data_IF_528053528705
#
_entry.id   IF_528053528705
#
_cell.length_a   1.000
_cell.length_b   1.000
_cell.length_c   1.000
_cell.angle_alpha   90.00
_cell.angle_beta   90.00
_cell.angle_gamma   90.00
#
_symmetry.space_group_name_H-M   'P 1'
#
loop_
_entity.id
_entity.type
_entity.pdbx_description
1 polymer ?
#
# COMPACT_ATOMS: atom_id res chain seq x y z
N UNK A 1 -7.00 -33.48 -23.96
CA UNK A 1 -6.16 -32.10 -23.63
C UNK A 1 -5.86 -32.11 -22.37
N UNK A 2 -4.55 -31.51 -21.96
CA UNK A 2 -3.63 -32.02 -20.87
C UNK A 2 -4.26 -30.69 -20.37
N UNK A 3 -5.22 -30.57 -19.02
CA UNK A 3 -5.68 -29.24 -18.29
C UNK A 3 -4.45 -29.30 -17.03
N UNK A 4 -3.08 -28.63 -18.01
CA UNK A 4 -2.08 -28.17 -16.65
C UNK A 4 -2.17 -27.16 -15.78
N UNK A 5 -2.45 -27.62 -14.24
CA UNK A 5 -2.70 -26.77 -13.28
C UNK A 5 -1.68 -27.08 -12.43
N UNK A 6 -0.99 -26.14 -11.61
CA UNK A 6 -0.11 -26.09 -10.51
C UNK A 6 -0.47 -25.31 -9.30
N UNK A 7 -0.71 -26.16 -8.31
CA UNK A 7 -0.72 -25.64 -6.69
C UNK A 7 0.10 -25.40 -5.88
N UNK A 8 0.69 -24.53 -5.52
CA UNK A 8 1.62 -24.26 -4.52
C UNK A 8 1.25 -23.63 -3.34
N UNK A 9 0.88 -24.85 -2.06
CA UNK A 9 0.40 -24.01 -0.57
C UNK A 9 1.56 -23.84 -0.05
N UNK A 10 1.68 -22.49 0.37
CA UNK A 10 2.71 -22.25 1.18
C UNK A 10 4.39 -21.17 0.44
N UNK A 11 3.82 -21.03 -0.67
CA UNK A 11 4.27 -19.77 -1.45
C UNK A 11 4.91 -18.55 -0.96
N UNK A 12 3.53 -18.23 -0.64
CA UNK A 12 3.92 -16.72 -0.13
C UNK A 12 3.64 -16.68 1.79
N UNK A 13 4.49 -16.01 2.08
CA UNK A 13 4.41 -16.08 4.00
C UNK A 13 3.06 -15.42 4.17
N UNK A 14 2.93 -15.74 5.61
CA UNK A 14 1.93 -14.49 6.33
C UNK A 14 2.30 -13.32 6.30
N UNK A 15 3.32 -13.27 6.41
CA UNK A 15 3.69 -11.59 6.37
C UNK A 15 3.63 -10.67 5.47
N UNK A 16 3.75 -11.77 3.99
CA UNK A 16 3.85 -10.66 2.93
C UNK A 16 2.18 -10.82 2.26
N UNK A 17 1.81 -11.70 2.83
CA UNK A 17 0.14 -12.00 2.39
C UNK A 17 -0.57 -10.63 2.82
N UNK A 18 -0.48 -10.32 4.79
CA UNK A 18 -0.84 -9.43 5.66
C UNK A 18 -0.35 -7.96 4.68
N UNK A 19 0.68 -7.80 4.38
CA UNK A 19 1.63 -6.56 3.86
C UNK A 19 1.05 -6.24 2.43
N UNK A 20 0.46 -7.35 1.07
CA UNK A 20 -0.58 -7.30 0.40
C UNK A 20 -1.70 -6.63 1.06
N UNK A 21 -2.45 -7.26 1.53
CA UNK A 21 -3.87 -6.74 2.03
C UNK A 21 -3.88 -5.74 2.48
N UNK A 22 -2.46 -5.09 3.61
CA UNK A 22 -2.94 -3.83 4.00
C UNK A 22 -2.74 -2.55 2.80
N UNK A 23 -1.71 -3.06 1.81
CA UNK A 23 -1.76 -2.17 0.52
C UNK A 23 -3.16 -1.78 -0.19
N UNK A 24 -3.65 -2.86 -0.17
CA UNK A 24 -4.93 -2.99 -1.14
C UNK A 24 -6.45 -2.54 -0.23
N UNK A 25 -6.39 -2.43 1.04
CA UNK A 25 -7.53 -2.07 1.90
C UNK A 25 -6.58 -0.33 2.35
N UNK A 26 -5.72 0.10 1.97
CA UNK A 26 -5.41 1.47 1.83
C UNK A 26 -5.12 1.97 0.81
N UNK A 27 -5.24 1.08 -0.31
CA UNK A 27 -5.63 2.07 -2.12
C UNK A 27 -6.27 1.81 -2.98
N UNK A 28 -7.12 0.54 -2.58
CA UNK A 28 -8.24 -0.14 -3.24
C UNK A 28 -9.41 1.07 -3.86
N UNK A 29 -9.62 0.38 -5.45
CA UNK A 29 -10.52 1.51 -5.86
C UNK A 29 -11.58 0.53 -6.54
N UNK A 30 -12.63 1.12 -6.56
CA UNK A 30 -13.61 0.34 -7.38
C UNK A 30 -13.39 -0.02 -8.41
N UNK A 31 -13.56 -1.48 -9.03
CA UNK A 31 -13.09 -2.02 -10.11
C UNK A 31 -14.38 -2.46 -11.36
N UNK A 32 -14.24 -3.06 -12.61
CA UNK A 32 -14.87 -2.99 -13.58
C UNK A 32 -15.82 -3.52 -13.31
N UNK A 33 -16.13 -4.72 -12.21
CA UNK A 33 -16.81 -5.45 -11.88
C UNK A 33 -17.65 -4.99 -10.64
N UNK A 34 -19.48 -5.29 -10.46
CA UNK A 34 -19.71 -4.76 -9.10
C UNK A 34 -18.98 -5.66 -7.89
N UNK A 35 -19.40 -5.06 -7.13
CA UNK A 35 -18.59 -5.34 -5.65
C UNK A 35 -17.06 -5.90 -5.68
N UNK A 36 -16.67 -6.03 -6.82
CA UNK A 36 -15.28 -6.01 -7.07
C UNK A 36 -13.99 -4.78 -6.98
N UNK A 37 -13.06 -4.65 -5.95
CA UNK A 37 -12.22 -3.82 -5.57
C UNK A 37 -10.71 -3.93 -6.36
N UNK A 38 -10.35 -3.40 -6.53
CA UNK A 38 -8.58 -3.61 -7.69
C UNK A 38 -7.78 -3.00 -6.82
N UNK A 39 -5.92 -2.62 -6.85
CA UNK A 39 -5.36 -1.67 -6.68
C UNK A 39 -4.58 -2.52 -7.86
N UNK A 40 -4.06 -1.38 -8.94
CA UNK A 40 -2.86 -1.78 -9.71
C UNK A 40 -1.60 -1.38 -9.44
N UNK A 41 -0.48 -1.61 -10.03
CA UNK A 41 0.79 -1.01 -9.84
C UNK A 41 0.79 0.74 -10.21
N UNK A 42 0.27 0.99 -11.33
CA UNK A 42 -0.08 1.93 -11.87
C UNK A 42 -0.99 3.17 -11.23
N UNK A 43 -1.99 2.50 -10.50
CA UNK A 43 -2.77 3.45 -9.55
C UNK A 43 -2.14 3.73 -8.52
N UNK A 44 -1.31 2.99 -8.23
CA UNK A 44 -0.15 3.34 -6.69
C UNK A 44 0.58 4.38 -6.83
N UNK A 45 1.23 4.16 -8.09
CA UNK A 45 2.36 5.28 -8.61
C UNK A 45 1.39 6.73 -9.20
N UNK A 46 0.17 6.29 -9.65
CA UNK A 46 -0.54 7.60 -10.19
C UNK A 46 -0.99 8.77 -8.90
N UNK A 47 -1.35 8.26 -7.48
CA UNK A 47 -2.03 8.24 -6.06
C UNK A 47 -0.64 8.94 -5.68
N UNK A 48 0.53 9.07 -5.99
CA UNK A 48 1.94 9.39 -5.13
C UNK A 48 1.88 8.18 -3.74
N UNK A 49 1.62 6.98 -4.38
CA UNK A 49 1.84 5.68 -3.43
C UNK A 49 3.28 4.93 -3.74
N UNK A 50 3.74 5.34 -4.74
CA UNK A 50 4.85 4.19 -6.03
C UNK A 50 5.72 3.08 -4.82
N UNK A 51 5.99 3.98 -3.90
CA UNK A 51 7.06 3.03 -2.84
C UNK A 51 6.27 2.03 -2.28
N UNK A 52 4.74 1.67 -2.26
CA UNK A 52 4.21 0.61 -1.99
C UNK A 52 4.21 -0.59 -3.28
N UNK A 53 4.61 -0.46 -4.51
CA UNK A 53 4.92 -1.70 -5.37
C UNK A 53 5.61 -2.89 -4.90
N UNK A 54 6.76 -1.79 -3.62
CA UNK A 54 8.11 -3.27 -3.37
C UNK A 54 7.73 -4.34 -3.31
N UNK A 55 6.87 -4.97 -2.13
CA UNK A 55 6.43 -6.17 -2.41
C UNK A 55 6.26 -6.87 -3.09
N UNK A 56 5.35 -6.35 -4.40
CA UNK A 56 4.94 -6.90 -5.60
C UNK A 56 6.16 -7.39 -6.50
N UNK A 57 6.99 -6.37 -6.51
CA UNK A 57 8.72 -6.76 -7.70
C UNK A 57 8.59 -7.91 -7.21
N UNK A 58 9.14 -8.48 -6.15
CA UNK A 58 10.06 -9.39 -5.45
C UNK A 58 9.15 -10.67 -5.81
N UNK A 59 8.03 -10.54 -5.32
CA UNK A 59 6.88 -11.64 -5.47
C UNK A 59 6.39 -12.00 -7.43
N UNK A 60 6.85 -11.21 -8.00
CA UNK A 60 5.70 -10.96 -9.51
C UNK A 60 7.16 -12.00 -10.10
N UNK A 61 8.26 -11.81 -9.77
CA UNK A 61 9.65 -12.39 -10.80
C UNK A 61 9.54 -13.74 -10.19
N UNK A 62 9.35 -14.09 -8.89
CA UNK A 62 8.70 -15.62 -8.09
C UNK A 62 7.58 -16.63 -8.57
N UNK A 63 7.09 -15.73 -9.03
CA UNK A 63 5.77 -16.50 -9.71
C UNK A 63 6.04 -16.29 -10.81
N UNK A 64 6.46 -15.95 -11.47
CA UNK A 64 7.37 -15.66 -13.15
C UNK A 64 8.09 -17.33 -13.24
N UNK A 65 9.11 -17.06 -12.07
CA UNK A 65 9.70 -18.45 -12.33
C UNK A 65 9.36 -19.82 -12.37
N UNK A 66 8.39 -19.55 -11.14
CA UNK A 66 7.52 -20.80 -10.86
C UNK A 66 6.62 -21.39 -12.09
N UNK A 67 5.94 -20.04 -12.62
CA UNK A 67 5.07 -20.41 -14.13
C UNK A 67 6.09 -20.73 -15.54
N UNK A 68 7.23 -20.17 -15.55
CA UNK A 68 8.51 -20.96 -16.36
C UNK A 68 8.75 -21.93 -16.51
N UNK A 69 9.28 -22.47 -15.58
CA UNK A 69 9.57 -23.85 -14.92
C UNK A 69 8.02 -24.90 -15.22
N UNK A 70 7.51 -24.92 -14.67
CA UNK A 70 6.38 -25.45 -14.63
C UNK A 70 5.61 -25.68 -16.55
N UNK A 71 5.36 -25.03 -17.03
CA UNK A 71 5.52 -25.02 -18.85
C UNK A 71 6.27 -25.50 -19.17
N UNK A 72 7.94 -24.94 -19.24
CA UNK A 72 9.11 -25.17 -19.83
C UNK A 72 9.49 -24.18 -20.29
N UNK A 73 9.54 -23.38 -20.05
CA UNK A 73 9.11 -21.91 -21.12
C UNK A 73 10.10 -20.45 -20.30
N UNK A 74 11.03 -21.11 -19.93
CA UNK A 74 12.29 -20.63 -19.02
C UNK A 74 13.02 -19.11 -19.74
N UNK A 75 12.66 -17.99 -19.35
CA UNK A 75 13.28 -16.33 -19.45
C UNK A 75 12.04 -16.39 -20.96
N UNK A 76 11.20 -16.61 -21.00
CA UNK A 76 10.18 -16.23 -22.39
C UNK A 76 9.06 -15.44 -21.75
N UNK A 77 8.77 -15.59 -20.84
CA UNK A 77 7.31 -14.62 -19.80
C UNK A 77 7.89 -13.08 -19.68
N UNK A 78 6.92 -12.44 -20.04
CA UNK A 78 6.40 -11.17 -19.86
C UNK A 78 5.29 -10.83 -18.98
N UNK A 79 4.91 -9.93 -17.66
CA UNK A 79 3.95 -9.78 -16.63
C UNK A 79 3.30 -9.27 -17.50
N UNK A 80 2.15 -9.26 -18.06
CA UNK A 80 1.46 -8.72 -18.78
C UNK A 80 0.12 -7.75 -17.57
N UNK A 81 0.44 -8.47 -16.79
CA UNK A 81 -0.59 -7.62 -15.60
C UNK A 81 -0.32 -7.84 -14.00
N UNK A 82 -0.52 -7.13 -13.81
CA UNK A 82 -0.37 -7.53 -11.64
C UNK A 82 -1.45 -6.12 -11.13
N UNK A 83 -2.29 -6.85 -10.12
CA UNK A 83 -3.55 -6.12 -9.38
C UNK A 83 -3.65 -7.13 -8.00
N UNK A 84 -4.17 -6.44 -7.39
CA UNK A 84 -4.77 -6.85 -6.34
C UNK A 84 -6.03 -7.01 -6.33
N UNK A 85 -6.89 -8.18 -6.17
CA UNK A 85 -7.99 -7.96 -6.59
C UNK A 85 -8.98 -8.43 -5.07
N UNK A 86 -9.90 -8.09 -4.83
CA UNK A 86 -10.97 -7.86 -3.69
C UNK A 86 -12.41 -8.43 -4.16
N UNK A 87 -12.83 -9.17 -3.74
CA UNK A 87 -14.51 -9.82 -4.25
C UNK A 87 -15.03 -9.57 -3.03
N UNK A 88 -15.77 -8.98 -2.53
CA UNK A 88 -16.97 -8.53 -1.60
C UNK A 88 -17.79 -9.07 -1.86
N UNK A 89 -19.00 -10.20 -0.70
CA UNK A 89 -20.14 -10.25 -0.89
C UNK A 89 -21.04 -9.97 -1.68
N UNK A 90 -21.97 -10.62 -2.89
CA UNK A 90 -22.74 -10.06 -3.83
C UNK A 90 -21.51 -10.74 -5.02
N UNK A 91 -20.18 -10.75 -5.36
CA UNK A 91 -18.93 -10.98 -6.05
C UNK A 91 -19.06 -12.19 -6.76
N UNK A 92 -19.31 -12.64 -8.24
CA UNK A 92 -18.73 -13.77 -8.84
C UNK A 92 -18.57 -13.03 -10.18
N UNK A 93 -18.00 -14.11 -11.01
CA UNK A 93 -18.06 -14.43 -12.45
C UNK A 93 -18.16 -15.54 -12.86
N UNK A 94 -18.95 -15.78 -14.27
CA UNK A 94 -19.04 -17.02 -14.59
C UNK A 94 -18.16 -17.28 -15.13
N UNK A 95 -18.59 -18.71 -16.00
CA UNK A 95 -17.07 -19.06 -16.85
C UNK A 95 -16.36 -18.67 -18.23
N UNK A 96 -15.27 -18.64 -17.83
CA UNK A 96 -14.65 -17.62 -18.78
C UNK A 96 -13.00 -18.36 -18.88
N UNK A 97 -12.12 -18.30 -20.13
CA UNK A 97 -11.21 -18.41 -20.07
C UNK A 97 -10.45 -16.77 -19.84
N UNK A 98 -8.78 -17.19 -19.72
CA UNK A 98 -8.25 -15.57 -19.58
C UNK A 98 -8.09 -14.89 -20.99
N UNK A 99 -8.00 -15.79 -22.01
CA UNK A 99 -7.54 -15.40 -23.00
C UNK A 99 -9.36 -15.17 -23.89
N UNK A 100 -10.40 -14.67 -23.65
CA UNK A 100 -11.46 -14.75 -24.15
C UNK A 100 -12.24 -13.88 -25.02
N UNK A 101 -11.04 -12.62 -25.18
CA UNK A 101 -11.53 -11.88 -25.76
C UNK A 101 -10.51 -11.24 -26.40
N UNK A 102 -10.41 -9.88 -27.37
CA UNK A 102 -9.50 -9.92 -28.67
C UNK A 102 -8.31 -8.93 -27.73
N UNK A 103 -8.46 -8.27 -27.03
CA UNK A 103 -7.63 -7.81 -26.35
C UNK A 103 -7.19 -8.23 -24.92
N UNK A 104 -7.36 -9.54 -24.86
CA UNK A 104 -6.65 -10.70 -23.50
C UNK A 104 -6.14 -11.39 -24.16
N UNK A 105 -6.42 -11.91 -25.56
CA UNK A 105 -5.84 -13.03 -26.24
C UNK A 105 -4.62 -13.09 -26.18
N UNK A 106 -3.61 -12.02 -25.74
CA UNK A 106 -2.15 -12.33 -25.50
C UNK A 106 -1.96 -13.22 -24.29
N UNK A 107 -2.48 -13.53 -23.43
CA UNK A 107 -2.39 -13.76 -22.08
C UNK A 107 -2.05 -15.40 -22.39
N UNK A 108 -0.85 -15.87 -21.78
CA UNK A 108 -0.71 -17.76 -22.15
C UNK A 108 -0.76 -18.26 -21.26
N UNK A 109 -0.55 -17.87 -19.32
CA UNK A 109 -0.67 -18.13 -18.05
C UNK A 109 -1.31 -17.03 -17.13
N UNK A 110 -2.16 -17.81 -16.22
CA UNK A 110 -2.28 -17.27 -14.91
C UNK A 110 -1.72 -17.66 -13.93
N UNK A 111 -2.02 -16.66 -13.02
CA UNK A 111 -1.09 -17.18 -11.91
C UNK A 111 -2.62 -16.10 -10.36
N UNK A 112 -3.08 -17.24 -9.47
CA UNK A 112 -3.55 -16.59 -8.70
C UNK A 112 -2.95 -16.90 -7.73
N UNK A 113 -2.41 -15.80 -6.34
CA UNK A 113 -2.14 -15.91 -5.23
C UNK A 113 -3.19 -15.46 -4.53
N UNK A 114 -3.33 -16.80 -3.55
CA UNK A 114 -4.06 -16.34 -2.24
C UNK A 114 -3.83 -15.39 -0.67
N UNK A 115 -4.87 -14.31 -0.77
CA UNK A 115 -3.88 -13.47 -0.01
C UNK A 115 -4.71 -14.11 1.83
N UNK A 116 -5.90 -14.74 1.70
CA UNK A 116 -6.68 -15.01 3.07
C UNK A 116 -7.45 -16.33 2.31
N UNK A 117 -8.22 -16.65 3.70
CA UNK A 117 -8.71 -18.73 3.52
C UNK A 117 -10.05 -18.40 3.49
N UNK A 118 -10.40 -19.30 2.86
CA UNK A 118 -12.06 -19.65 2.76
C UNK A 118 -12.35 -20.32 4.24
N UNK A 119 -13.82 -19.92 4.57
CA UNK A 119 -14.06 -20.45 6.08
C UNK A 119 -13.44 -20.27 7.21
N UNK A 120 -12.31 -19.08 7.11
CA UNK A 120 -11.78 -18.27 7.91
C UNK A 120 -12.02 -16.76 7.66
N UNK A 121 -11.91 -16.34 6.78
CA UNK A 121 -11.94 -15.06 6.17
C UNK A 121 -12.85 -14.70 5.54
N UNK A 122 -13.17 -15.51 4.63
CA UNK A 122 -14.64 -15.37 3.44
C UNK A 122 -15.50 -16.88 3.32
N UNK A 123 -16.77 -16.42 2.96
CA UNK A 123 -17.28 -17.64 2.65
C UNK A 123 -17.94 -17.68 1.51
N UNK A 124 -17.94 -18.50 0.54
CA UNK A 124 -18.28 -18.42 -1.08
C UNK A 124 -16.90 -18.60 -2.01
N UNK A 125 -17.03 -17.98 -3.23
CA UNK A 125 -16.15 -16.95 -3.60
C UNK A 125 -15.06 -18.27 -4.21
N UNK A 126 -15.05 -20.32 -3.99
CA UNK A 126 -14.62 -20.66 -4.58
C UNK A 126 -14.30 -20.56 -6.11
N UNK A 127 -13.51 -21.07 -6.51
CA UNK A 127 -12.97 -21.00 -7.87
C UNK A 127 -12.85 -22.51 -8.29
N UNK A 128 -13.63 -22.93 -9.79
CA UNK A 128 -14.24 -23.98 -9.81
C UNK A 128 -13.61 -23.64 -11.43
N UNK A 129 -12.62 -24.85 -12.10
CA UNK A 129 -12.48 -25.52 -13.46
C UNK A 129 -13.73 -26.54 -14.06
N UNK A 130 -14.26 -25.94 -15.30
CA UNK A 130 -15.07 -26.84 -16.06
C UNK A 130 -14.93 -28.03 -16.44
N UNK A 131 -13.96 -28.48 -16.08
CA UNK A 131 -13.06 -29.82 -17.02
C UNK A 131 -11.42 -29.80 -16.36
N UNK A 132 -11.34 -31.28 -16.64
CA UNK A 132 -9.99 -31.56 -15.80
C UNK A 132 -10.06 -31.47 -13.66
N UNK A 133 -8.98 -31.35 -13.61
CA UNK A 133 -8.65 -31.90 -12.22
C UNK A 133 -7.30 -30.86 -11.76
N UNK A 134 -7.17 -30.33 -10.96
CA UNK A 134 -8.26 -30.24 -9.82
C UNK A 134 -9.46 -29.41 -10.08
N UNK A 135 -10.90 -30.09 -10.36
CA UNK A 135 -11.78 -29.53 -10.46
C UNK A 135 -12.46 -28.42 -9.62
N UNK A 136 -11.66 -28.21 -8.51
CA UNK A 136 -12.16 -27.03 -7.12
C UNK A 136 -11.54 -26.63 -6.74
N UNK A 137 -10.74 -25.24 -6.55
CA UNK A 137 -9.37 -24.52 -5.80
C UNK A 137 -10.21 -24.19 -4.30
N UNK A 138 -9.83 -24.74 -3.13
CA UNK A 138 -10.12 -24.05 -1.45
C UNK A 138 -9.02 -23.09 -1.38
N UNK A 139 -9.47 -21.57 -1.69
CA UNK A 139 -8.44 -20.57 -1.50
C UNK A 139 -7.95 -20.82 0.27
N UNK A 140 -6.72 -21.13 -0.05
CA UNK A 140 -6.03 -20.78 1.89
C UNK A 140 -4.84 -19.93 1.13
N UNK A 141 -4.76 -19.05 2.35
CA UNK A 141 -3.40 -18.32 2.14
C UNK A 141 -2.16 -18.66 1.91
N UNK A 142 -1.57 -17.79 1.01
CA UNK A 142 -0.26 -17.90 0.58
C UNK A 142 0.14 -19.06 -0.54
N UNK A 143 -1.02 -19.90 -0.55
CA UNK A 143 -1.27 -20.58 -1.72
C UNK A 143 -1.11 -19.72 -3.35
N UNK A 144 -0.26 -20.46 -4.31
CA UNK A 144 -0.32 -19.97 -5.50
C UNK A 144 -1.09 -20.93 -6.44
N UNK A 145 -1.98 -20.48 -6.87
CA UNK A 145 -2.89 -21.53 -8.53
C UNK A 145 -2.28 -20.87 -9.57
N UNK A 146 -1.31 -21.86 -10.36
CA UNK A 146 -0.72 -21.58 -11.66
C UNK A 146 -1.69 -22.47 -12.94
N UNK A 147 -2.03 -21.73 -13.69
CA UNK A 147 -2.80 -22.74 -14.62
C UNK A 147 -2.66 -21.76 -16.62
N UNK A 148 -2.68 -22.53 -17.39
CA UNK A 148 -2.80 -22.04 -18.83
C UNK A 148 -3.66 -20.96 -18.70
N UNK A 149 -4.06 -19.80 -19.76
CA UNK A 149 -4.74 -18.53 -19.53
C UNK A 149 -5.92 -19.23 -20.74
N UNK A 150 -5.82 -20.31 -21.45
CA UNK A 150 -6.87 -20.92 -22.64
C UNK A 150 -8.06 -21.19 -22.29
N UNK A 151 -8.92 -22.12 -23.06
CA UNK A 151 -9.93 -22.71 -23.56
C UNK A 151 -9.52 -24.39 -23.20
N UNK A 152 -8.84 -24.53 -22.24
CA UNK A 152 -8.27 -25.77 -21.60
C UNK A 152 -8.46 -25.60 -20.26
N UNK A 153 -8.30 -24.70 -19.67
CA UNK A 153 -8.86 -23.89 -18.05
C UNK A 153 -9.65 -22.33 -18.37
N UNK A 154 -11.13 -23.29 -18.90
CA UNK A 154 -12.23 -22.27 -18.45
C UNK A 154 -13.30 -22.61 -17.04
N UNK A 155 -12.98 -21.67 -16.43
CA UNK A 155 -13.04 -21.55 -15.06
C UNK A 155 -14.04 -20.73 -14.04
N UNK A 156 -14.08 -20.40 -13.40
CA UNK A 156 -15.46 -19.61 -12.70
C UNK A 156 -15.38 -19.04 -10.86
N UNK A 157 -15.55 -18.15 -10.49
CA UNK A 157 -15.43 -18.15 -9.24
C UNK A 157 -17.08 -17.92 -8.77
N UNK A 158 -17.43 -18.26 -7.78
CA UNK A 158 -18.65 -18.90 -7.44
C UNK A 158 -19.10 -17.46 -6.55
N UNK A 159 -20.36 -16.95 -5.93
CA UNK A 159 -20.65 -15.64 -5.51
C UNK A 159 -20.12 -15.69 -4.02
N UNK A 160 -19.59 -14.71 -3.64
CA UNK A 160 -19.01 -14.38 -2.62
C UNK A 160 -20.32 -14.23 -1.70
N UNK A 161 -20.39 -14.97 -0.13
CA UNK A 161 -21.63 -14.83 0.16
C UNK A 161 -21.12 -13.68 1.58
N UNK A 162 -20.43 -13.59 2.30
CA UNK A 162 -19.86 -12.96 3.53
C UNK A 162 -18.45 -13.35 3.42
N UNK A 163 -17.71 -11.81 4.50
CA UNK A 163 -16.72 -11.44 4.47
C UNK A 163 -16.08 -11.35 2.48
N UNK A 164 -14.70 -10.58 2.85
CA UNK A 164 -14.12 -10.36 1.48
C UNK A 164 -12.76 -10.86 0.70
N UNK A 165 -12.98 -11.79 -0.31
CA UNK A 165 -11.98 -12.64 -0.91
C UNK A 165 -10.63 -11.45 -1.40
N UNK A 166 -9.60 -12.02 -1.04
CA UNK A 166 -8.51 -11.27 -1.83
C UNK A 166 -7.44 -11.94 -2.09
N UNK A 167 -7.14 -11.75 -3.29
CA UNK A 167 -6.15 -12.50 -4.54
C UNK A 167 -5.13 -11.34 -4.88
N UNK A 168 -4.14 -11.48 -5.22
CA UNK A 168 -2.96 -10.89 -6.56
C UNK A 168 -3.19 -12.07 -7.66
N UNK A 169 -3.60 -11.26 -8.87
CA UNK A 169 -3.84 -12.03 -9.95
C UNK A 169 -2.74 -11.08 -10.81
N UNK A 170 -1.95 -12.07 -11.17
CA UNK A 170 -0.91 -12.23 -12.35
C UNK A 170 -1.10 -12.62 -13.75
N UNK A 171 -1.11 -12.50 -14.63
CA UNK A 171 -1.05 -12.69 -16.33
C UNK A 171 0.56 -12.47 -16.69
N UNK A 172 0.52 -13.86 -17.41
CA UNK A 172 1.86 -13.65 -18.39
C UNK A 172 1.62 -13.72 -19.72
N UNK A 173 2.51 -13.33 -20.77
CA UNK A 173 2.50 -13.24 -21.95
C UNK A 173 4.38 -13.70 -22.36
N UNK A 174 3.66 -13.96 -23.63
CA UNK A 174 4.89 -14.35 -24.92
C UNK A 174 5.43 -12.91 -25.22
N UNK A 175 4.51 -12.30 -25.66
CA UNK A 175 4.75 -11.05 -26.52
C UNK A 175 5.12 -9.80 -25.50
N UNK A 176 6.10 -9.26 -25.64
CA UNK A 176 6.89 -8.06 -25.38
C UNK A 176 6.28 -6.93 -25.34
N UNK A 177 4.96 -6.89 -26.46
CA UNK A 177 4.59 -5.68 -26.61
C UNK A 177 3.62 -5.51 -25.93
N UNK A 178 3.01 -6.40 -24.57
CA UNK A 178 1.97 -6.65 -23.65
C UNK A 178 2.66 -6.69 -22.03
N UNK A 179 4.37 -6.00 -21.87
CA UNK A 179 4.81 -6.07 -20.58
C UNK A 179 4.78 -4.94 -19.77
N UNK A 180 3.88 -4.98 -18.50
CA UNK A 180 3.46 -3.90 -18.09
C UNK A 180 5.04 -3.47 -17.21
N UNK A 181 6.01 -3.83 -17.02
CA UNK A 181 7.25 -2.99 -16.93
C UNK A 181 7.64 -2.08 -17.68
N UNK A 182 7.45 -2.05 -18.80
CA UNK A 182 7.91 -1.14 -19.49
C UNK A 182 7.21 0.47 -19.53
N UNK A 183 5.25 0.27 -19.15
CA UNK A 183 4.28 1.07 -19.13
C UNK A 183 4.99 1.52 -17.59
N UNK A 184 5.41 0.57 -16.65
CA UNK A 184 5.90 0.75 -15.12
C UNK A 184 6.55 1.85 -14.66
N UNK A 185 7.62 1.37 -15.83
CA UNK A 185 9.27 1.83 -15.75
C UNK A 185 8.56 3.40 -15.88
N UNK A 186 7.96 3.99 -17.41
CA UNK A 186 8.24 5.12 -17.54
C UNK A 186 7.28 6.22 -16.78
N UNK A 187 6.25 5.41 -15.89
CA UNK A 187 5.36 6.08 -14.94
C UNK A 187 6.48 6.14 -13.73
N UNK A 188 7.14 5.66 -13.38
CA UNK A 188 8.15 5.95 -11.91
C UNK A 188 8.89 6.75 -12.25
N UNK A 189 9.59 6.74 -13.52
CA UNK A 189 10.76 7.57 -13.77
C UNK A 189 10.22 9.17 -14.23
N UNK A 190 9.11 9.34 -14.45
CA UNK A 190 8.24 10.51 -14.50
C UNK A 190 8.31 11.07 -13.17
N UNK A 191 7.43 10.00 -11.99
CA UNK A 191 7.44 10.30 -10.52
C UNK A 191 8.37 10.69 -9.96
N UNK A 192 9.54 9.94 -9.87
CA UNK A 192 11.19 10.43 -9.57
C UNK A 192 11.58 11.69 -9.84
N UNK A 193 11.29 12.13 -11.19
CA UNK A 193 11.75 13.75 -12.03
C UNK A 193 11.12 14.25 -11.24
N UNK A 194 10.01 14.41 -10.61
CA UNK A 194 8.93 15.21 -9.93
C UNK A 194 9.10 15.34 -8.27
N UNK A 195 10.14 14.94 -7.67
CA UNK A 195 10.25 14.82 -6.57
C UNK A 195 11.52 15.50 -6.12
N UNK A 196 11.47 16.55 -5.17
CA UNK A 196 12.25 18.05 -4.56
C UNK A 196 13.83 17.09 -4.23
N UNK A 197 14.88 17.78 -4.37
CA UNK A 197 16.44 17.12 -4.04
C UNK A 197 16.13 16.56 -2.54
N UNK A 198 15.20 17.30 -1.72
CA UNK A 198 14.76 16.77 -0.21
C UNK A 198 14.54 15.48 0.14
N UNK A 199 13.62 14.82 -1.25
CA UNK A 199 13.97 13.21 -0.94
C UNK A 199 14.82 12.89 -0.84
N UNK A 200 16.14 13.13 -1.49
CA UNK A 200 17.41 12.82 -1.87
C UNK A 200 18.38 13.14 -0.67
N UNK A 201 17.96 13.85 0.13
CA UNK A 201 18.71 13.78 1.50
C UNK A 201 18.41 13.35 2.36
N UNK A 202 17.46 12.79 3.05
CA UNK A 202 16.61 11.87 3.21
C UNK A 202 17.08 10.46 3.29
N UNK A 203 16.83 9.83 2.07
CA UNK A 203 18.06 9.06 1.60
C UNK A 203 19.21 8.71 2.55
N UNK A 204 20.35 9.79 2.22
CA UNK A 204 21.61 9.88 2.89
C UNK A 204 21.54 9.75 4.28
N UNK A 205 20.48 10.58 4.90
CA UNK A 205 20.57 10.38 6.32
C UNK A 205 20.17 9.38 6.83
N UNK A 206 18.72 8.38 6.32
CA UNK A 206 18.45 7.03 7.06
C UNK A 206 19.68 6.09 6.17
N UNK A 207 20.21 5.97 5.09
CA UNK A 207 21.28 5.42 4.98
C UNK A 207 22.70 5.21 5.84
N UNK A 208 22.98 6.45 6.59
CA UNK A 208 23.93 6.87 7.32
C UNK A 208 23.41 5.83 8.61
N UNK A 209 22.00 6.60 8.85
CA UNK A 209 21.26 6.16 10.27
C UNK A 209 21.06 4.63 10.28
N UNK A 210 21.12 4.07 9.31
CA UNK A 210 21.21 2.44 8.91
C UNK A 210 22.70 1.85 9.49
N UNK A 211 23.80 2.66 8.49
CA UNK A 211 25.15 2.24 8.74
C UNK A 211 25.55 2.14 10.29
N UNK A 212 24.59 3.39 11.11
CA UNK A 212 25.10 3.57 12.30
C UNK A 212 24.55 2.12 13.39
N UNK A 213 23.38 1.51 12.96
CA UNK A 213 22.52 0.72 13.51
C UNK A 213 23.52 -0.72 13.24
N UNK A 214 23.46 -1.09 12.11
CA UNK A 214 24.34 -1.93 11.37
C UNK A 214 25.99 -2.01 12.16
N UNK A 215 26.79 -0.85 12.28
CA UNK A 215 27.58 -0.44 13.05
C UNK A 215 27.51 -1.44 14.61
N UNK A 216 26.70 -0.58 14.74
CA UNK A 216 26.72 -1.50 16.57
C UNK A 216 26.41 -2.73 17.11
N UNK A 217 26.82 -3.97 15.87
CA UNK A 217 26.35 -4.94 16.23
C UNK A 217 27.58 -5.92 15.94
N UNK A 218 29.31 -5.12 15.60
CA UNK A 218 30.34 -6.12 15.49
C UNK A 218 31.24 -5.14 16.11
N UNK A 219 30.62 -5.95 17.47
CA UNK A 219 32.34 -5.59 18.68
C UNK A 219 32.18 -6.64 19.79
N UNK A 220 33.18 -7.58 18.53
CA UNK A 220 34.18 -8.23 19.81
C UNK A 220 35.53 -8.20 19.60
N UNK A 221 36.25 -7.79 20.33
CA UNK A 221 37.92 -7.74 20.51
C UNK A 221 38.76 -8.71 20.25
N UNK A 222 39.55 -9.24 18.52
CA UNK A 222 40.48 -9.94 18.60
C UNK A 222 41.69 -9.41 18.63
N UNK A 223 42.57 -9.58 19.36
CA UNK A 223 43.69 -9.68 19.32
C UNK A 223 44.89 -9.27 18.46
N UNK A 224 45.61 -8.69 18.21
CA UNK A 224 47.21 -8.82 17.86
C UNK A 224 47.39 -9.38 16.73
N UNK A 225 48.01 -8.90 15.87
CA UNK A 225 49.50 -8.78 15.34
C UNK A 225 49.97 -7.63 14.29
N UNK A 226 51.13 -7.01 15.03
CA UNK A 226 52.32 -5.93 14.62
C UNK A 226 52.91 -5.84 12.91
N UNK A 227 53.17 -4.75 12.69
CA UNK A 227 54.36 -4.97 10.93
C UNK A 227 53.52 -3.70 9.87
N UNK A 228 53.97 -2.36 9.82
CA UNK A 228 55.57 -1.90 10.16
C UNK A 228 55.39 -0.73 9.67
N UNK A 229 56.10 0.43 10.05
CA UNK A 229 56.21 1.91 9.46
C UNK A 229 56.69 2.43 8.49
N UNK A 230 56.41 3.23 7.86
CA UNK A 230 57.16 3.99 6.95
C UNK A 230 56.71 5.63 7.25
N UNK A 231 57.20 6.58 7.54
CA UNK A 231 56.90 7.75 7.89
C UNK A 231 57.83 8.33 6.75
N UNK A 232 56.85 9.96 6.40
CA UNK A 232 57.14 11.12 6.02
C UNK A 232 56.41 12.20 5.70
N UNK A 233 56.47 13.36 6.61
CA UNK A 233 55.88 14.69 6.33
C UNK A 233 56.64 15.36 5.18
N UNK A 234 55.51 15.67 4.66
CA UNK A 234 56.40 17.47 4.78
C UNK A 234 55.21 18.71 4.10
N UNK A 235 54.59 19.91 4.95
CA UNK A 235 53.81 20.78 4.69
C UNK A 235 54.23 22.02 3.09
N UNK A 236 53.78 22.93 2.90
CA UNK A 236 52.91 23.24 3.45
C UNK A 236 51.45 24.05 2.51
N UNK A 237 50.38 24.75 2.84
CA UNK A 237 49.45 25.59 2.08
C UNK A 237 50.04 26.74 1.54
N UNK A 238 48.94 27.13 0.44
CA UNK A 238 48.85 28.88 1.04
C UNK A 238 47.25 29.24 0.39
N UNK A 239 46.70 30.41 1.53
CA UNK A 239 46.09 31.63 0.57
C UNK A 239 44.57 31.50 0.74
N UNK A 240 43.72 31.85 1.92
CA UNK A 240 42.92 32.26 1.79
C UNK A 240 42.06 33.92 0.77
N UNK A 241 41.24 33.71 0.17
CA UNK A 241 41.02 34.88 -0.15
C UNK A 241 39.28 34.49 0.02
N UNK A 242 38.46 35.55 0.56
CA UNK A 242 37.08 35.61 0.55
C UNK A 242 36.29 36.52 -0.29
N UNK A 243 35.65 36.25 -1.15
CA UNK A 243 34.60 37.54 -1.71
C UNK A 243 33.08 37.42 -1.74
N UNK A 244 32.64 38.32 -0.75
CA UNK A 244 31.37 38.31 -0.48
C UNK A 244 30.51 37.47 -1.38
N UNK A 245 29.56 36.84 -1.59
CA UNK A 245 28.12 36.62 -1.92
C UNK A 245 26.99 36.26 -0.79
N UNK A 246 26.32 37.33 -0.26
CA UNK A 246 25.20 37.42 0.75
C UNK A 246 24.11 37.08 -0.15
N UNK A 247 23.92 35.73 -0.84
CA UNK A 247 22.80 35.41 -1.43
C UNK A 247 21.54 35.07 -0.33
N UNK A 248 20.67 35.91 0.31
CA UNK A 248 19.82 35.76 1.18
C UNK A 248 18.77 35.00 0.42
N UNK A 249 18.86 33.65 0.01
CA UNK A 249 18.12 32.57 -0.58
C UNK A 249 17.19 32.56 1.17
N UNK A 250 16.24 32.55 1.06
CA UNK A 250 15.30 32.37 2.21
C UNK A 250 14.42 30.40 1.29
N UNK A 251 15.11 29.79 1.51
CA UNK A 251 14.81 28.56 1.26
C UNK A 251 13.77 28.12 2.15
N UNK A 252 12.17 28.90 1.89
CA UNK A 252 10.93 27.90 2.02
C UNK A 252 11.56 26.63 2.54
N UNK A 253 11.38 26.12 3.78
CA UNK A 253 12.05 24.56 3.45
C UNK A 253 10.26 23.77 3.53
N UNK A 254 9.97 23.64 2.54
CA UNK A 254 9.07 22.47 2.57
C UNK A 254 9.31 21.57 3.84
N UNK A 255 7.71 21.49 4.72
CA UNK A 255 8.30 20.59 5.59
C UNK A 255 7.91 18.69 4.71
N UNK A 256 9.01 18.28 5.48
CA UNK A 256 9.38 16.60 4.38
C UNK A 256 7.80 15.97 4.31
N UNK A 257 7.15 16.45 5.35
CA UNK A 257 5.76 15.57 5.45
C UNK A 257 4.66 16.06 3.80
N UNK A 258 5.01 16.38 2.99
CA UNK A 258 4.42 17.01 1.97
C UNK A 258 4.93 15.56 0.97
N UNK A 259 5.90 14.86 1.50
CA UNK A 259 6.60 14.04 -0.01
C UNK A 259 5.57 13.25 -0.43
N UNK A 260 4.99 12.25 1.05
CA UNK A 260 4.61 10.86 1.26
C UNK A 260 3.13 11.01 1.25
N UNK A 261 2.81 12.17 1.04
CA UNK A 261 1.38 12.13 1.53
C UNK A 261 0.79 11.47 -0.11
N UNK A 262 0.03 10.76 -0.05
CA UNK A 262 -1.12 10.17 -1.35
C UNK A 262 -1.44 11.26 -2.04
N UNK A 263 -2.43 11.42 -3.21
CA UNK A 263 -2.55 12.27 -4.05
C UNK A 263 -4.15 11.02 -4.40
N UNK A 264 -5.10 11.46 -3.52
CA UNK A 264 -6.58 10.67 -4.16
C UNK A 264 -6.47 10.88 -5.98
N UNK A 265 -7.02 9.64 -6.37
CA UNK A 265 -7.66 9.81 -7.51
C UNK A 265 -9.38 10.41 -7.58
N UNK A 266 -9.59 10.53 -8.60
CA UNK A 266 -11.04 11.30 -9.06
C UNK A 266 -12.13 10.75 -7.59
N UNK A 267 -13.02 11.22 -7.42
CA UNK A 267 -14.19 10.25 -6.25
C UNK A 267 -14.75 9.68 -6.91
N UNK A 268 -15.10 8.99 -7.99
CA UNK A 268 -15.76 8.29 -8.81
C UNK A 268 -15.24 6.87 -8.72
N UNK A 269 -13.93 6.97 -8.34
CA UNK A 269 -12.93 5.42 -8.42
C UNK A 269 -12.98 5.37 -6.79
N UNK A 270 -13.68 5.45 -6.09
CA UNK A 270 -14.16 5.33 -4.58
C UNK A 270 -15.29 5.20 -4.52
N UNK A 271 -16.21 5.64 -5.22
CA UNK A 271 -17.56 5.90 -4.93
C UNK A 271 -18.48 4.47 -5.27
N UNK A 272 -19.11 3.51 -4.53
CA UNK A 272 -19.98 2.13 -5.16
C UNK A 272 -21.12 3.12 -4.88
N UNK A 273 -21.81 2.81 -5.81
CA UNK A 273 -23.07 2.91 -6.71
C UNK A 273 -24.02 1.67 -5.85
N UNK A 274 -24.77 1.96 -5.15
CA UNK A 274 -25.93 1.15 -5.05
C UNK A 274 -26.82 0.93 -6.30
N UNK A 275 -27.23 1.41 -7.40
CA UNK A 275 -28.46 1.82 -8.09
C UNK A 275 -27.77 1.19 -9.21
N UNK A 276 -26.27 0.72 -9.45
CA UNK A 276 -25.84 0.08 -10.55
C UNK A 276 -26.16 -1.26 -10.30
N UNK A 277 -25.92 -1.91 -8.86
CA UNK A 277 -26.26 -2.93 -8.62
C UNK A 277 -27.06 -3.97 -9.04
N UNK A 278 -28.08 -3.33 -9.16
CA UNK A 278 -29.80 -3.76 -9.28
C UNK A 278 -29.54 -4.33 -10.89
N UNK A 279 -29.67 -2.84 -11.71
CA UNK A 279 -29.45 -2.57 -13.26
C UNK A 279 -28.51 -3.80 -13.99
N UNK A 280 -28.23 -4.79 -13.26
CA UNK A 280 -26.76 -5.66 -14.28
C UNK A 280 -27.66 -6.84 -13.86
N UNK A 281 -28.29 -6.94 -13.29
CA UNK A 281 -28.75 -8.65 -12.85
C UNK A 281 -29.75 -9.16 -13.65
N UNK A 282 -30.05 -8.04 -15.17
CA UNK A 282 -30.88 -8.95 -15.85
C UNK A 282 -30.26 -8.99 -17.30
N UNK A 283 -29.02 -8.70 -18.02
CA UNK A 283 -28.85 -8.79 -18.98
C UNK A 283 -27.00 -8.59 -19.33
N UNK A 284 -26.53 -10.35 -19.80
CA UNK A 284 -25.49 -10.31 -20.96
C UNK A 284 -24.88 -9.24 -21.44
N UNK A 285 -23.95 -7.85 -20.60
CA UNK A 285 -24.07 -6.79 -21.81
C UNK A 285 -22.01 -6.96 -21.88
N UNK A 286 -22.44 -7.26 -23.65
CA UNK A 286 -21.44 -7.41 -24.34
C UNK A 286 -20.61 -6.11 -24.16
N UNK A 287 -18.98 -5.71 -24.41
CA UNK A 287 -18.70 -4.81 -24.32
C UNK A 287 -18.72 -3.97 -25.52
N UNK A 288 -19.75 -2.93 -24.57
CA UNK A 288 -20.30 -1.59 -24.93
C UNK A 288 -20.13 -0.55 -24.00
N UNK A 289 -19.35 0.36 -23.39
CA UNK A 289 -19.27 1.65 -22.77
C UNK A 289 -21.03 2.24 -22.64
N UNK A 290 -21.37 2.08 -20.96
CA UNK A 290 -22.20 2.83 -20.80
C UNK A 290 -21.66 3.82 -19.93
N UNK A 291 -21.78 5.44 -20.52
CA UNK A 291 -21.60 6.41 -20.14
C UNK A 291 -23.08 7.26 -20.35
N UNK A 292 -23.39 6.51 -18.94
CA UNK A 292 -24.76 7.57 -18.88
C UNK A 292 -24.23 8.45 -17.15
N UNK A 293 -24.14 9.56 -18.13
CA UNK A 293 -24.26 11.01 -16.86
C UNK A 293 -24.89 11.04 -15.91
N UNK A 294 -25.16 10.30 -14.83
CA UNK A 294 -26.01 10.21 -13.71
C UNK A 294 -25.26 10.99 -12.70
N UNK A 295 -25.37 12.52 -12.48
CA UNK A 295 -25.12 13.52 -11.22
C UNK A 295 -25.10 12.15 -9.94
N UNK A 296 -23.49 12.29 -9.28
CA UNK A 296 -23.76 11.38 -7.78
C UNK A 296 -24.31 11.98 -6.98
N UNK A 297 -25.34 13.18 -6.96
CA UNK A 297 -26.32 13.61 -6.58
C UNK A 297 -27.48 12.78 -6.19
N UNK A 298 -27.68 12.21 -6.93
CA UNK A 298 -28.93 11.32 -6.92
C UNK A 298 -28.72 9.93 -6.64
N UNK A 299 -27.25 9.36 -6.66
CA UNK A 299 -27.20 8.03 -6.57
C UNK A 299 -26.76 7.81 -4.79
N UNK A 300 -27.92 6.62 -4.36
CA UNK A 300 -27.55 6.06 -3.25
C UNK A 300 -26.03 5.62 -3.66
N UNK A 301 -24.67 5.52 -2.51
CA UNK A 301 -23.68 4.85 -2.33
C UNK A 301 -23.07 5.61 -1.12
N UNK A 302 -21.80 4.97 -0.92
CA UNK A 302 -21.10 5.16 -0.23
C UNK A 302 -19.56 5.47 -0.41
N UNK A 303 -18.63 5.99 -0.02
CA UNK A 303 -17.08 6.07 -0.59
C UNK A 303 -16.17 5.37 0.87
N UNK A 304 -15.68 4.23 -0.08
CA UNK A 304 -15.12 2.76 0.27
C UNK A 304 -13.89 3.28 1.41
N UNK A 305 -13.33 4.92 1.19
CA UNK A 305 -12.36 4.86 2.02
C UNK A 305 -12.80 5.14 3.07
N UNK A 306 -14.11 5.84 3.48
CA UNK A 306 -14.94 6.43 4.77
C UNK A 306 -15.60 5.31 5.67
N UNK A 307 -16.40 3.76 4.86
CA UNK A 307 -16.42 2.59 5.26
C UNK A 307 -15.12 1.82 5.92
N UNK A 308 -13.89 1.56 4.97
CA UNK A 308 -12.76 1.37 5.61
C UNK A 308 -12.19 2.06 7.12
N UNK A 309 -12.69 3.37 7.09
CA UNK A 309 -12.17 3.81 7.91
C UNK A 309 -13.18 3.36 9.48
N UNK A 310 -14.28 3.36 8.80
CA UNK A 310 -15.52 3.23 9.72
C UNK A 310 -15.77 1.78 10.27
N UNK A 311 -15.22 0.62 9.42
CA UNK A 311 -14.82 -0.92 9.84
C UNK A 311 -13.78 -1.27 10.61
N UNK A 312 -12.65 -0.31 11.38
CA UNK A 312 -11.56 0.39 12.12
C UNK A 312 -12.17 0.71 13.23
N UNK A 313 -13.50 1.31 13.57
CA UNK A 313 -14.25 2.32 14.02
C UNK A 313 -13.40 4.01 14.13
N UNK A 314 -13.22 4.26 13.15
CA UNK A 314 -13.11 5.90 12.88
C UNK A 314 -14.41 6.59 12.12
N UNK A 315 -14.79 7.26 12.49
CA UNK A 315 -15.43 8.12 12.07
C UNK A 315 -15.09 9.70 11.40
N UNK A 316 -15.28 10.21 10.42
CA UNK A 316 -14.94 11.37 9.36
C UNK A 316 -15.60 12.82 10.37
N UNK A 317 -14.92 13.55 11.17
CA UNK A 317 -15.77 14.76 11.49
C UNK A 317 -16.42 15.63 10.78
N UNK A 318 -15.60 15.95 9.53
CA UNK A 318 -16.26 16.51 8.52
C UNK A 318 -17.02 16.22 7.34
N UNK A 319 -18.15 16.22 7.14
CA UNK A 319 -19.24 15.60 6.35
C UNK A 319 -18.32 15.61 4.96
N UNK A 320 -17.98 14.30 4.48
CA UNK A 320 -17.44 14.39 2.76
C UNK A 320 -18.79 15.04 2.03
N UNK A 321 -19.48 15.77 2.20
CA UNK A 321 -20.60 16.51 0.86
C UNK A 321 -20.37 16.24 -0.41
N UNK A 322 -21.04 14.76 -0.62
CA UNK A 322 -21.48 14.33 -1.54
C UNK A 322 -20.84 14.87 -2.86
N UNK A 323 -21.67 16.13 -3.19
CA UNK A 323 -21.65 17.63 -3.82
C UNK A 323 -20.32 17.99 -4.48
N UNK A 324 -19.51 18.30 -3.03
CA UNK A 324 -18.31 19.29 -2.73
C UNK A 324 -17.01 18.15 -2.69
N UNK A 325 -16.96 17.06 -2.47
CA UNK A 325 -16.07 16.28 -2.14
C UNK A 325 -14.95 16.12 -3.32
N UNK A 326 -13.90 16.89 -2.90
CA UNK A 326 -13.05 16.96 -3.90
C UNK A 326 -11.92 15.73 -2.58
N UNK A 327 -11.65 14.41 -3.11
CA UNK A 327 -10.92 14.10 -2.13
C UNK A 327 -9.72 14.06 -0.99
N UNK A 328 -8.61 14.93 -1.92
CA UNK A 328 -8.01 15.80 -1.68
C UNK A 328 -7.74 16.82 -0.41
N UNK A 329 -9.09 17.33 0.22
CA UNK A 329 -9.53 17.73 1.45
C UNK A 329 -9.16 17.28 2.31
N UNK A 330 -8.41 18.05 3.21
CA UNK A 330 -8.26 17.48 5.06
C UNK A 330 -8.92 17.03 5.34
N UNK A 331 -8.70 16.47 6.24
CA UNK A 331 -9.62 15.24 7.08
C UNK A 331 -9.08 15.36 8.61
N UNK A 332 -10.20 15.09 9.14
CA UNK A 332 -9.88 14.76 10.74
C UNK A 332 -10.56 14.02 11.67
N UNK A 333 -10.14 12.60 11.92
CA UNK A 333 -11.20 11.71 12.55
C UNK A 333 -11.38 11.72 13.85
N UNK A 334 -12.50 10.79 14.30
CA UNK A 334 -12.80 10.73 15.56
C UNK A 334 -13.05 9.14 15.79
N UNK A 335 -11.96 8.49 17.25
CA UNK A 335 -12.53 7.46 17.18
C UNK A 335 -13.46 7.29 18.54
N UNK A 336 -13.89 6.05 18.62
CA UNK A 336 -14.83 6.10 20.07
C UNK A 336 -15.40 7.17 20.54
N UNK A 337 -15.81 8.02 19.97
CA UNK A 337 -16.43 9.23 20.14
C UNK A 337 -15.03 10.60 20.91
N UNK A 338 -14.46 10.22 20.73
CA UNK A 338 -13.10 11.09 20.68
C UNK A 338 -12.43 11.77 19.52
N UNK A 339 -12.21 12.96 19.40
CA UNK A 339 -11.74 13.39 18.29
C UNK A 339 -10.21 13.51 18.34
N UNK A 340 -10.06 13.40 17.19
CA UNK A 340 -8.27 13.12 17.05
C UNK A 340 -7.90 14.55 16.62
N UNK A 341 -7.06 14.82 17.49
CA UNK A 341 -6.35 15.96 17.61
C UNK A 341 -5.23 16.25 16.27
N UNK A 342 -5.24 15.79 15.17
CA UNK A 342 -4.85 15.61 14.04
C UNK A 342 -5.42 15.78 13.09
N UNK A 343 -4.90 16.35 11.78
CA UNK A 343 -5.92 17.00 10.46
C UNK A 343 -4.84 16.30 9.26
N UNK A 344 -5.79 15.04 9.16
CA UNK A 344 -4.95 14.22 7.57
C UNK A 344 -5.06 15.19 6.39
N UNK A 345 -3.92 15.16 5.90
CA UNK A 345 -4.14 16.18 4.37
C UNK A 345 -4.81 15.53 3.53
N UNK A 346 -5.31 14.11 3.20
CA UNK A 346 -6.32 14.39 3.16
C UNK A 346 -7.22 12.31 3.31
N UNK A 347 -8.22 12.20 2.81
CA UNK A 347 -8.75 10.62 3.40
C UNK A 347 -8.22 9.69 3.03
N UNK A 348 -7.16 9.48 1.87
CA UNK A 348 -6.59 8.44 1.41
C UNK A 348 -4.85 8.55 2.22
N UNK A 349 -4.63 9.85 2.60
CA UNK A 349 -3.75 9.71 3.70
C UNK A 349 -3.75 9.25 4.99
N UNK A 350 -4.83 9.57 5.24
CA UNK A 350 -5.60 9.14 6.79
C UNK A 350 -5.96 7.66 7.17
N UNK A 351 -6.71 7.02 5.61
CA UNK A 351 -6.66 5.32 5.73
C UNK A 351 -5.42 4.62 5.56
N UNK A 352 -4.64 5.02 4.61
CA UNK A 352 -2.95 4.54 4.70
C UNK A 352 -2.28 4.32 6.09
N UNK A 353 -1.97 5.54 7.09
CA UNK A 353 -1.85 5.66 7.77
C UNK A 353 -2.65 4.45 9.37
N UNK A 354 -4.01 4.59 8.93
CA UNK A 354 -5.17 3.76 10.24
C UNK A 354 -4.12 2.45 9.85
N UNK A 355 -4.71 1.72 8.02
CA UNK A 355 -4.29 0.59 8.04
C UNK A 355 -3.11 0.25 7.94
N UNK A 356 -1.85 0.76 8.10
CA UNK A 356 -0.57 0.86 8.43
C UNK A 356 -0.19 0.21 9.70
N UNK A 357 -1.45 0.75 10.89
CA UNK A 357 -0.60 0.45 12.67
C UNK A 357 -1.75 -0.35 12.52
N UNK A 358 -2.83 -0.84 11.65
CA UNK A 358 -3.35 -1.92 11.91
C UNK A 358 -2.66 -3.53 11.85
N UNK A 359 -2.36 -3.43 10.55
CA UNK A 359 -1.09 -3.88 9.68
C UNK A 359 -0.11 -4.93 10.85
N UNK A 360 0.76 -3.59 11.29
CA UNK A 360 2.04 -3.59 12.06
C UNK A 360 1.10 -4.16 13.57
N UNK A 361 0.06 -4.65 13.93
CA UNK A 361 -0.39 -4.60 15.15
C UNK A 361 -0.14 -3.55 16.57
N UNK A 362 0.29 -2.57 16.16
CA UNK A 362 0.39 -1.62 17.29
C UNK A 362 -0.89 -0.49 17.36
N UNK A 363 -1.49 -0.29 16.75
CA UNK A 363 -3.26 0.60 16.84
C UNK A 363 -3.35 0.14 17.96
N UNK A 364 -3.87 -1.18 18.72
CA UNK A 364 -4.47 -1.17 20.35
C UNK A 364 -3.32 -0.36 20.94
N UNK A 365 -1.99 -0.43 20.87
CA UNK A 365 -1.47 -0.07 22.09
C UNK A 365 -1.06 1.63 21.76
N UNK A 366 -1.58 2.26 20.45
CA UNK A 366 -1.49 3.49 20.62
C UNK A 366 -3.10 3.98 21.04
N UNK A 367 -3.95 3.38 21.20
CA UNK A 367 -5.46 3.53 21.20
C UNK A 367 -5.29 3.31 23.44
N UNK A 368 -4.83 2.63 23.79
CA UNK A 368 -4.47 2.22 25.07
C UNK A 368 -4.24 3.48 25.63
N UNK A 369 -2.80 3.68 24.89
CA UNK A 369 -1.73 4.86 25.78
C UNK A 369 -3.03 6.50 25.57
N UNK A 370 -4.10 6.68 24.43
CA UNK A 370 -4.61 7.82 24.60
C UNK A 370 -5.90 7.43 25.55
N UNK A 371 -5.91 6.22 25.88
CA UNK A 371 -7.03 6.17 26.91
C UNK A 371 -6.54 6.85 28.47
N UNK A 372 -5.31 6.31 28.76
CA UNK A 372 -5.10 6.16 29.60
C UNK A 372 -4.39 7.75 30.16
N UNK A 373 -3.59 8.51 29.03
CA UNK A 373 -3.51 9.85 29.10
C UNK A 373 -4.54 10.81 29.56
N UNK A 374 -5.96 9.94 29.36
CA UNK A 374 -7.31 10.74 29.70
C UNK A 374 -7.79 10.96 30.69
N UNK A 375 -7.41 9.16 31.18
CA UNK A 375 -7.71 8.78 32.52
C UNK A 375 -6.82 9.49 33.59
N UNK A 376 -5.73 9.61 33.31
CA UNK A 376 -4.43 10.81 34.56
C UNK A 376 -5.17 11.99 34.58
N UNK A 377 -5.45 12.96 33.31
CA UNK A 377 -6.14 14.10 33.00
C UNK A 377 -7.37 14.51 33.87
N UNK A 378 -8.59 13.39 34.11
CA UNK A 378 -9.14 13.51 34.53
C UNK A 378 -9.41 13.32 36.06
N UNK A 379 -8.10 12.63 36.62
CA UNK A 379 -7.41 12.40 37.82
C UNK A 379 -6.71 13.49 38.26
N UNK A 380 -6.44 14.38 37.47
CA UNK A 380 -5.71 15.66 37.97
C UNK A 380 -6.88 16.47 38.06
N UNK A 381 -7.32 16.72 37.17
CA UNK A 381 -8.59 17.54 37.57
C UNK A 381 -9.92 17.34 38.81
N UNK A 382 -9.95 15.76 39.16
CA UNK A 382 -10.95 15.77 40.17
C UNK A 382 -10.31 15.73 41.44
N UNK A 383 -8.45 15.78 41.19
CA UNK A 383 -8.06 16.37 42.21
C UNK A 383 -7.19 17.96 42.63
N UNK A 384 -7.72 18.26 41.50
CA UNK A 384 -7.36 20.22 41.44
C UNK A 384 -8.66 20.60 42.19
N UNK A 385 -10.20 20.08 42.13
CA UNK A 385 -11.17 19.90 42.52
C UNK A 385 -11.60 20.47 44.20
N UNK A 386 -10.62 18.75 44.43
CA UNK A 386 -10.66 18.56 45.55
C UNK A 386 -9.81 19.19 47.11
N UNK A 387 -8.71 19.55 46.37
CA UNK A 387 -8.08 20.98 47.39
C UNK A 387 -8.38 22.41 47.34
N UNK A 388 -9.23 23.06 47.50
CA UNK A 388 -10.15 24.10 47.85
C UNK A 388 -10.11 24.33 49.34
N UNK A 389 -9.68 23.13 49.98
CA UNK A 389 -9.78 23.60 51.40
C UNK A 389 -8.47 23.19 52.22
N UNK A 390 -7.38 24.21 51.88
CA UNK A 390 -6.50 24.24 53.23
C UNK A 390 -5.22 25.53 52.35
N UNK A 391 -5.29 26.54 53.18
CA UNK A 391 -4.23 27.59 53.24
C UNK A 391 -2.66 27.22 53.50
N UNK A 392 -1.75 26.66 52.89
CA UNK A 392 -0.56 27.28 53.12
C UNK A 392 0.42 27.31 52.24
N UNK A 393 2.08 28.10 51.93
CA UNK A 393 2.51 28.52 50.80
C UNK A 393 3.88 27.45 50.69
N UNK A 394 3.82 27.33 49.32
CA UNK A 394 5.42 27.17 48.70
C UNK A 394 5.17 26.85 47.00
N UNK A 395 5.91 27.62 46.31
CA UNK A 395 5.97 27.43 44.75
C UNK A 395 6.56 26.49 44.75
N UNK A 396 5.97 25.32 44.09
CA UNK A 396 5.63 24.00 43.17
C UNK A 396 5.81 24.73 41.86
N UNK A 397 6.53 24.91 40.81
CA UNK A 397 6.29 24.70 39.76
C UNK A 397 5.48 23.79 38.97
N UNK A 398 4.14 23.32 39.04
CA UNK A 398 3.71 22.20 39.15
C UNK A 398 3.16 22.44 36.99
N UNK A 399 3.76 21.53 36.86
CA UNK A 399 3.91 21.87 35.14
C UNK A 399 2.04 20.83 35.08
N UNK A 400 1.33 21.85 34.16
CA UNK A 400 0.12 21.27 33.67
C UNK A 400 0.85 19.83 33.03
N UNK A 401 -0.42 19.14 33.08
CA UNK A 401 -0.64 17.76 32.00
C UNK A 401 -0.85 18.46 31.25
N UNK A 402 0.29 18.35 29.82
CA UNK A 402 -0.07 19.38 28.24
C UNK A 402 -0.96 18.42 27.54
N UNK A 403 -2.07 18.95 27.26
CA UNK A 403 -2.57 19.27 26.13
C UNK A 403 -1.43 18.67 24.71
N UNK A 404 -0.14 18.58 24.89
CA UNK A 404 0.95 17.78 24.20
C UNK A 404 0.87 16.30 24.40
N UNK A 405 0.56 15.94 25.17
CA UNK A 405 0.69 14.22 25.12
C UNK A 405 0.10 13.75 24.28
N UNK A 406 -1.22 13.96 24.14
CA UNK A 406 -2.12 13.21 22.97
C UNK A 406 -1.60 13.91 21.44
N UNK A 407 -1.06 15.06 21.12
CA UNK A 407 -0.60 15.49 20.14
C UNK A 407 0.73 14.51 19.59
N UNK A 408 1.70 14.40 20.73
CA UNK A 408 2.83 13.29 20.74
C UNK A 408 2.72 11.80 19.94
N UNK A 409 1.50 11.21 20.66
CA UNK A 409 1.64 9.76 20.13
C UNK A 409 0.85 9.73 18.94
N UNK A 410 0.15 10.19 18.06
CA UNK A 410 -0.42 10.54 16.92
C UNK A 410 0.57 11.27 15.96
N UNK A 411 1.71 12.38 16.23
CA UNK A 411 2.80 12.44 15.47
C UNK A 411 3.67 11.29 15.47
N UNK A 412 3.77 10.88 16.74
CA UNK A 412 4.61 9.30 16.51
C UNK A 412 4.00 8.01 15.39
N UNK A 413 2.55 8.28 15.35
CA UNK A 413 2.04 7.28 14.23
C UNK A 413 2.39 7.62 12.78
N UNK A 414 2.21 8.96 12.73
CA UNK A 414 2.64 9.29 10.84
C UNK A 414 3.67 9.72 10.99
N UNK A 415 4.78 9.94 12.15
CA UNK A 415 6.24 9.89 11.84
C UNK A 415 6.39 8.03 11.25
N UNK A 416 6.09 6.85 11.95
CA UNK A 416 6.28 5.48 11.81
C UNK A 416 5.77 5.76 10.25
N UNK A 417 4.39 5.97 9.65
CA UNK A 417 3.99 5.56 8.96
C UNK A 417 5.16 6.04 7.24
N UNK A 418 5.66 7.75 7.55
CA UNK A 418 6.65 8.36 6.79
C UNK A 418 7.99 7.52 6.80
N UNK A 419 8.42 7.34 7.97
CA UNK A 419 9.77 6.53 8.03
C UNK A 419 9.47 5.30 7.24
N UNK A 420 8.38 4.39 6.96
CA UNK A 420 8.19 3.04 6.54
C UNK A 420 8.04 3.30 4.88
N UNK A 421 7.55 4.70 4.33
CA UNK A 421 6.79 4.85 2.79
C UNK A 421 8.60 5.40 2.80
N UNK A 422 9.35 6.29 3.38
CA UNK A 422 10.54 6.60 3.19
C UNK A 422 11.80 5.25 2.72
N UNK A 423 11.88 4.00 3.67
CA UNK A 423 12.53 2.91 3.29
C UNK A 423 12.17 2.49 2.05
N UNK A 424 10.60 2.26 1.99
CA UNK A 424 10.33 1.62 0.69
C UNK A 424 10.92 2.52 -0.50
N UNK A 425 10.47 3.95 -0.35
CA UNK A 425 11.05 4.31 -0.85
C UNK A 425 12.60 4.77 -2.02
N UNK A 426 13.79 4.56 -0.43
CA UNK A 426 15.08 4.31 -0.90
C UNK A 426 15.51 3.20 -1.75
N UNK A 427 14.67 1.87 -0.91
CA UNK A 427 15.05 0.80 -1.90
C UNK A 427 14.21 0.74 -3.13
N UNK A 428 13.12 1.22 -3.90
CA UNK A 428 12.60 1.60 -4.62
C UNK A 428 13.59 1.96 -5.31
N UNK A 429 14.11 3.22 -5.43
CA UNK A 429 14.96 4.70 -5.83
C UNK A 429 16.72 3.51 -6.33
N UNK A 430 17.04 2.35 -5.27
CA UNK A 430 18.33 1.80 -5.70
C UNK A 430 17.86 1.07 -6.44
N UNK A 431 16.59 0.25 -6.46
CA UNK A 431 16.68 -0.78 -7.73
C UNK A 431 16.30 -0.20 -9.23
N UNK A 432 15.28 0.83 -9.60
CA UNK A 432 14.99 1.41 -10.56
C UNK A 432 16.29 1.19 -11.64
N UNK A 433 17.42 1.93 -11.37
CA UNK A 433 18.56 2.05 -12.52
C UNK A 433 18.93 0.53 -13.03
N UNK A 434 18.99 -0.77 -11.88
CA UNK A 434 19.27 -2.06 -12.55
C UNK A 434 17.96 -2.40 -13.43
N UNK A 435 16.33 -1.98 -13.06
CA UNK A 435 15.65 -2.66 -13.50
C UNK A 435 14.90 -1.83 -15.27
N UNK A 436 16.11 -0.53 -14.82
CA UNK A 436 15.93 0.05 -16.32
C UNK A 436 16.82 -0.67 -17.22
N UNK A 437 17.66 -1.14 -16.62
CA UNK A 437 18.95 -1.20 -17.67
C UNK A 437 18.45 -3.54 -18.00
N UNK A 438 17.64 -3.99 -17.36
CA UNK A 438 17.23 -5.59 -17.51
C UNK A 438 16.08 -4.94 -18.45
N UNK A 439 15.21 -4.07 -18.46
CA UNK A 439 14.22 -3.78 -19.78
C UNK A 439 14.73 -3.61 -20.71
N UNK A 440 15.63 -2.69 -20.85
CA UNK A 440 16.58 -2.13 -21.82
C UNK A 440 17.12 -3.59 -22.87
N UNK A 441 17.88 -4.58 -21.81
CA UNK A 441 18.35 -5.87 -22.38
C UNK A 441 17.20 -6.61 -23.11
N UNK A 442 15.67 -6.75 -22.73
CA UNK A 442 14.60 -7.41 -22.94
C UNK A 442 13.90 -6.87 -23.80
N UNK A 443 14.13 -5.51 -24.25
CA UNK A 443 13.39 -4.64 -24.98
C UNK A 443 14.29 -4.71 -26.44
N UNK A 444 15.43 -4.95 -27.22
CA UNK A 444 16.22 -5.12 -28.22
C UNK A 444 15.53 -6.43 -29.07
#
# INVERSE_FOLDING_TARGET
MDHKRLLLPGFLSPELCKELIFIHKSCGVVGYRPHVLSTTLSHLVATNSAALIMPFIALRERVKEAVEEFFGCEFELFVEFTGLISWRRGANIGWHSDDNRDYLRQRHFSAVCYLNTYEQDFHGGLFHFQDGEPATVVPTMGTVLIYSANKENVHCVNEVTDGERITLALWFTRNSTHDEDKKLLDQLVNVMARIPVERGKLSVSLQEELRVQNAGISSQPSQGQEGSEVNLEDQPSPGNQNENLVTTNTVTKTPLHSCFVPLPASTNMYWVSESKVELKLGQDVGDGGASGNTSLEDDQGYYICVERLASLGFQCIEQLDVSDSTPDKPVKLRYQQQDIAYEFSNILHALQVVQFHEWRGSFPAYLQNMQDIKCDELNIVKRQRTSEYTNTCAPHHGRSPNLSSHKGTLETMITSWENHMSILWLELSQMLPAWRSIGALFSR
#
